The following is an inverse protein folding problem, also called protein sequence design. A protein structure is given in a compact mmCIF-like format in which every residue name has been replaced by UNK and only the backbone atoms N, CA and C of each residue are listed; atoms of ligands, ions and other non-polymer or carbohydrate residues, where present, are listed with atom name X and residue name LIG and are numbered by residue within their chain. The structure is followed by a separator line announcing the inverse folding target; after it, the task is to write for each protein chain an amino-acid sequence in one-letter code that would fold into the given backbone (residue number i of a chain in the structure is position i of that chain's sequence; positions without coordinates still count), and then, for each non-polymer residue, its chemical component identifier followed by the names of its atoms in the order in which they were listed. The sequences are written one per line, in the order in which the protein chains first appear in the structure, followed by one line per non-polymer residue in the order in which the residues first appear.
data_IF_456525935054
#
_entry.id   IF_456525935054
#
_cell.length_a   1.000
_cell.length_b   1.000
_cell.length_c   1.000
_cell.angle_alpha   90.00
_cell.angle_beta   90.00
_cell.angle_gamma   90.00
#
_symmetry.space_group_name_H-M   'P 1'
#
loop_
_entity.id
_entity.type
_entity.pdbx_description
1 polymer ?
#
# COMPACT_ATOMS: atom_id res chain seq x y z
N UNK A 1 -17.52 -75.59 -18.91
CA UNK A 1 -17.77 -74.05 -18.18
C UNK A 1 -16.89 -74.12 -17.49
N UNK A 2 -15.75 -73.07 -17.36
CA UNK A 2 -14.41 -72.98 -16.05
C UNK A 2 -15.51 -71.91 -15.36
N UNK A 3 -16.10 -71.99 -14.19
CA UNK A 3 -16.40 -70.53 -13.20
C UNK A 3 -15.19 -70.63 -12.52
N UNK A 4 -14.64 -70.00 -12.85
CA UNK A 4 -13.64 -69.12 -11.75
C UNK A 4 -14.17 -68.35 -10.88
N UNK A 5 -14.88 -69.21 -9.36
CA UNK A 5 -15.64 -68.43 -8.78
C UNK A 5 -13.61 -67.40 -7.90
N UNK A 6 -13.55 -66.12 -7.79
CA UNK A 6 -12.49 -65.83 -7.53
C UNK A 6 -12.62 -63.96 -7.27
N UNK A 7 -13.79 -63.38 -7.09
CA UNK A 7 -13.43 -61.41 -6.68
C UNK A 7 -13.33 -61.91 -5.32
N UNK A 8 -12.24 -61.47 -4.97
CA UNK A 8 -11.70 -61.40 -3.96
C UNK A 8 -11.73 -59.72 -3.46
N UNK A 9 -12.84 -59.51 -2.40
CA UNK A 9 -12.91 -58.06 -2.06
C UNK A 9 -11.38 -56.94 -1.42
N UNK A 10 -11.13 -56.85 -2.80
CA UNK A 10 -9.59 -55.79 -2.42
C UNK A 10 -10.31 -54.45 -1.52
N UNK A 11 -10.36 -54.39 -0.17
CA UNK A 11 -10.53 -53.37 0.51
C UNK A 11 -9.80 -52.16 0.22
N UNK A 12 -10.01 -51.54 -0.13
CA UNK A 12 -9.43 -49.94 -0.88
C UNK A 12 -9.54 -48.98 0.41
N UNK A 13 -9.81 -49.75 1.87
CA UNK A 13 -9.81 -48.62 2.90
C UNK A 13 -8.45 -47.64 2.88
N UNK A 14 -7.47 -47.37 2.52
CA UNK A 14 -6.71 -46.25 2.82
C UNK A 14 -7.12 -45.18 2.86
N UNK A 15 -7.09 -44.32 3.98
CA UNK A 15 -7.53 -42.88 4.30
C UNK A 15 -6.61 -42.49 4.70
N UNK A 16 -5.98 -41.08 4.92
CA UNK A 16 -5.01 -40.23 5.70
C UNK A 16 -5.95 -39.47 7.03
N UNK A 17 -4.61 -39.31 7.93
CA UNK A 17 -5.37 -38.42 8.92
C UNK A 17 -5.45 -37.31 8.53
N UNK A 18 -6.54 -36.56 9.34
CA UNK A 18 -6.88 -34.78 8.71
C UNK A 18 -5.42 -34.58 9.37
N UNK A 19 -5.41 -32.84 8.10
CA UNK A 19 -4.46 -32.25 8.33
C UNK A 19 -5.03 -30.78 9.24
N UNK A 20 -6.09 -30.77 9.45
CA UNK A 20 -6.63 -29.81 10.52
C UNK A 20 -6.60 -28.27 9.85
N UNK A 21 -6.72 -28.39 8.53
CA UNK A 21 -6.34 -27.36 7.34
C UNK A 21 -7.79 -26.49 8.00
N UNK A 22 -7.79 -25.24 7.07
CA UNK A 22 -9.44 -24.30 7.62
C UNK A 22 -8.64 -22.86 8.58
N UNK A 23 -9.34 -21.87 8.30
CA UNK A 23 -9.35 -21.05 9.13
C UNK A 23 -8.85 -21.02 10.59
N UNK A 24 -8.41 -20.17 11.07
CA UNK A 24 -8.28 -20.43 12.73
C UNK A 24 -8.56 -18.71 13.29
N UNK A 25 -8.47 -17.70 12.68
CA UNK A 25 -9.02 -16.66 13.34
C UNK A 25 -9.70 -16.14 12.01
N UNK A 26 -11.01 -15.86 12.63
CA UNK A 26 -12.00 -15.25 11.78
C UNK A 26 -12.36 -13.45 11.46
N UNK A 27 -13.02 -12.90 10.79
CA UNK A 27 -13.65 -11.42 10.71
C UNK A 27 -13.81 -11.07 12.26
N UNK A 28 -13.33 -9.87 12.42
CA UNK A 28 -13.75 -9.09 13.22
C UNK A 28 -12.57 -9.35 14.96
N UNK A 29 -12.04 -11.26 14.55
CA UNK A 29 -11.12 -11.73 15.74
C UNK A 29 -9.57 -10.83 15.80
N UNK A 30 -9.61 -10.34 16.90
CA UNK A 30 -7.94 -10.07 17.97
C UNK A 30 -6.59 -10.89 16.98
N UNK A 31 -6.08 -10.84 16.23
CA UNK A 31 -4.60 -11.27 15.62
C UNK A 31 -3.63 -10.69 16.64
N UNK A 32 -2.74 -11.27 17.02
CA UNK A 32 -0.93 -10.77 17.12
C UNK A 32 -0.12 -11.09 15.99
N UNK A 33 1.01 -10.55 16.00
CA UNK A 33 2.14 -10.78 15.19
C UNK A 33 2.54 -12.10 15.00
N UNK A 34 3.16 -12.52 14.39
CA UNK A 34 2.59 -14.34 13.85
C UNK A 34 1.65 -15.04 13.99
N UNK A 35 0.55 -15.03 14.16
CA UNK A 35 -0.78 -15.52 13.94
C UNK A 35 -1.13 -16.40 13.06
N UNK A 36 -1.41 -17.57 13.01
CA UNK A 36 -1.82 -18.23 11.78
C UNK A 36 -3.54 -17.85 11.90
N UNK A 37 -3.39 -17.06 10.91
CA UNK A 37 -5.28 -16.81 10.06
C UNK A 37 -5.78 -17.56 9.47
N UNK A 38 -5.23 -18.15 8.50
CA UNK A 38 -5.48 -19.39 8.10
C UNK A 38 -4.55 -20.68 7.15
N UNK A 39 -4.95 -21.71 7.62
CA UNK A 39 -4.21 -23.17 6.97
C UNK A 39 -4.87 -23.41 5.74
N UNK A 40 -4.07 -23.70 4.34
CA UNK A 40 -4.72 -23.80 3.42
C UNK A 40 -4.07 -24.94 2.15
N UNK A 41 -4.30 -25.34 1.24
CA UNK A 41 -3.68 -26.33 0.12
C UNK A 41 -4.10 -25.18 -1.05
N UNK A 42 -2.98 -24.59 -1.93
CA UNK A 42 -3.66 -23.75 -2.68
C UNK A 42 -3.77 -22.04 -2.30
N UNK A 43 -3.92 -21.55 -2.95
CA UNK A 43 -4.16 -19.99 -2.56
C UNK A 43 -5.60 -20.09 -2.88
N UNK A 44 -6.91 -20.28 -2.15
CA UNK A 44 -8.41 -20.26 -1.94
C UNK A 44 -7.99 -18.58 -1.00
N UNK A 45 -7.47 -18.40 -0.27
CA UNK A 45 -7.58 -16.99 0.27
C UNK A 45 -6.08 -16.62 -0.71
N UNK A 46 -5.95 -15.03 -0.12
CA UNK A 46 -5.17 -14.48 -0.88
C UNK A 46 -4.67 -13.14 0.10
N UNK A 47 -3.29 -13.44 0.35
CA UNK A 47 -2.52 -12.60 1.36
C UNK A 47 -2.66 -10.86 0.82
N UNK A 48 -3.69 -9.99 1.63
CA UNK A 48 -3.75 -8.70 1.91
C UNK A 48 -2.54 -7.86 2.48
N UNK A 49 -3.60 -7.05 3.12
CA UNK A 49 -2.36 -5.54 3.90
C UNK A 49 -2.44 -5.99 5.47
N UNK A 50 -0.96 -5.93 6.13
CA UNK A 50 -0.53 -6.49 7.22
C UNK A 50 -0.55 -7.87 7.60
N UNK A 51 0.12 -8.72 6.89
CA UNK A 51 -0.48 -10.26 6.46
C UNK A 51 0.73 -10.85 5.15
N UNK A 52 1.23 -12.21 5.97
CA UNK A 52 2.29 -12.60 4.98
C UNK A 52 1.48 -13.85 4.57
N UNK A 53 2.34 -14.75 3.82
CA UNK A 53 2.13 -15.92 3.26
C UNK A 53 3.23 -16.94 3.23
N UNK A 54 3.43 -18.13 3.78
CA UNK A 54 4.45 -19.43 3.99
C UNK A 54 4.20 -19.84 2.73
N UNK A 55 5.69 -20.82 2.87
CA UNK A 55 5.95 -21.73 1.84
C UNK A 55 4.57 -22.81 1.52
N UNK A 56 3.87 -23.30 2.58
CA UNK A 56 2.65 -23.96 2.21
C UNK A 56 1.41 -23.52 2.26
N UNK A 57 1.39 -22.21 2.09
CA UNK A 57 0.08 -20.91 1.61
C UNK A 57 -0.54 -20.61 3.05
N UNK A 58 -0.10 -21.10 3.91
CA UNK A 58 -0.48 -20.32 5.03
C UNK A 58 -0.74 -19.44 5.60
N UNK A 59 -1.58 -18.55 6.11
CA UNK A 59 -1.67 -16.93 5.91
C UNK A 59 -1.44 -16.74 7.28
N UNK A 60 -0.57 -15.79 7.74
CA UNK A 60 0.62 -15.27 8.59
C UNK A 60 -0.17 -13.73 9.10
N UNK A 61 -0.25 -13.40 10.55
CA UNK A 61 -0.71 -11.77 10.82
C UNK A 61 0.87 -11.49 10.82
N UNK A 62 1.05 -9.92 10.29
CA UNK A 62 2.45 -9.08 10.21
C UNK A 62 2.37 -8.49 11.42
N UNK A 63 1.36 -8.06 11.85
CA UNK A 63 1.19 -7.01 12.91
C UNK A 63 -0.12 -6.96 13.68
N UNK A 64 -0.11 -6.54 15.70
CA UNK A 64 -1.67 -6.72 16.14
C UNK A 64 -2.72 -6.40 15.73
N UNK A 65 -3.84 -6.41 15.64
CA UNK A 65 -4.90 -6.01 15.37
C UNK A 65 -6.35 -6.77 14.92
N UNK A 66 -7.30 -6.44 14.44
CA UNK A 66 -8.39 -6.90 13.73
C UNK A 66 -8.19 -7.69 12.54
N UNK A 67 -8.56 -8.83 12.58
CA UNK A 67 -8.76 -9.56 10.83
C UNK A 67 -9.49 -9.08 10.15
N UNK A 68 -9.76 -8.93 9.26
CA UNK A 68 -10.61 -8.35 8.17
C UNK A 68 -10.67 -9.25 6.52
N UNK A 69 -11.62 -9.70 6.39
CA UNK A 69 -11.92 -10.45 4.74
C UNK A 69 -12.50 -9.71 3.93
N UNK A 70 -11.61 -9.75 2.71
CA UNK A 70 -12.61 -8.63 1.38
C UNK A 70 -12.46 -9.68 0.11
N UNK A 71 -13.20 -9.52 -0.99
CA UNK A 71 -13.45 -9.56 -2.05
C UNK A 71 -12.81 -8.61 -2.69
N UNK A 72 -11.99 -9.25 -3.75
CA UNK A 72 -11.69 -8.43 -5.03
C UNK A 72 -12.28 -8.85 -6.43
N UNK A 73 -10.94 -8.55 -7.41
CA UNK A 73 -11.82 -8.57 -8.58
C UNK A 73 -11.67 -10.10 -8.76
N UNK A 74 -12.43 -10.31 -10.12
CA UNK A 74 -12.60 -11.87 -10.40
C UNK A 74 -13.00 -13.12 -8.94
N UNK A 75 -13.45 -12.41 -8.04
CA UNK A 75 -14.26 -12.76 -6.64
C UNK A 75 -12.91 -13.26 -5.81
N UNK A 76 -11.65 -13.11 -6.19
CA UNK A 76 -10.61 -13.53 -4.96
C UNK A 76 -11.04 -13.02 -3.98
N UNK A 77 -10.67 -14.01 -2.88
CA UNK A 77 -11.34 -13.69 -1.27
C UNK A 77 -9.38 -12.90 -0.84
N UNK A 78 -9.19 -11.50 -0.37
CA UNK A 78 -8.12 -11.34 0.50
C UNK A 78 -8.54 -11.11 2.18
N UNK A 79 -7.31 -11.58 2.90
CA UNK A 79 -7.14 -11.89 4.01
C UNK A 79 -6.49 -10.56 4.35
N UNK A 80 -6.79 -9.33 5.57
CA UNK A 80 -5.92 -8.47 6.00
C UNK A 80 -5.98 -8.18 7.55
N UNK A 81 -5.26 -7.24 8.42
CA UNK A 81 -5.36 -6.84 9.32
C UNK A 81 -5.29 -5.67 9.48
N UNK A 82 -6.93 -5.16 9.96
CA UNK A 82 -6.60 -3.31 10.50
C UNK A 82 -5.83 -3.37 11.85
N UNK A 83 -4.73 -2.66 12.01
CA UNK A 83 -4.27 -2.17 13.25
C UNK A 83 -4.86 -2.11 14.12
N UNK A 84 -5.10 -2.69 15.18
CA UNK A 84 -5.58 -1.41 16.63
C UNK A 84 -4.32 -0.81 17.29
N UNK A 85 -4.16 -0.30 16.94
CA UNK A 85 -3.46 0.66 18.12
C UNK A 85 -3.92 0.79 19.22
N UNK A 86 -3.79 0.06 20.57
CA UNK A 86 -4.28 0.31 21.45
C UNK A 86 -3.99 1.67 22.54
N UNK A 87 -4.09 3.00 21.73
CA UNK A 87 -3.80 4.32 22.19
C UNK A 87 -5.13 4.60 23.51
N UNK A 88 -5.21 3.41 24.77
CA UNK A 88 -5.94 3.48 25.79
C UNK A 88 -4.93 3.08 26.54
N UNK A 89 -4.17 3.77 26.99
CA UNK A 89 -3.11 3.38 28.46
C UNK A 89 -4.00 3.76 29.51
N UNK A 90 -5.03 2.45 29.93
CA UNK A 90 -5.16 2.49 31.57
C UNK A 90 -3.70 2.39 32.41
N UNK A 91 -2.96 2.84 33.30
CA UNK A 91 -1.73 2.46 33.80
C UNK A 91 -2.21 2.65 34.97
N UNK A 92 -2.44 1.51 35.53
CA UNK A 92 -2.31 0.88 37.29
C UNK A 92 -0.81 0.23 37.73
N UNK A 93 -0.38 0.15 38.54
CA UNK A 93 0.67 0.41 39.18
C UNK A 93 2.23 -0.48 39.22
N UNK A 94 3.15 -0.22 38.79
CA UNK A 94 4.49 -0.83 38.55
C UNK A 94 4.66 -1.58 39.86
N UNK A 95 6.27 -1.71 40.15
CA UNK A 95 7.50 -1.43 40.33
C UNK A 95 8.71 -2.01 39.48
N UNK A 96 9.32 -0.82 39.78
CA UNK A 96 10.96 -0.81 39.15
C UNK A 96 11.86 -1.67 38.48
N UNK A 97 12.62 -0.90 38.00
CA UNK A 97 13.28 0.78 37.78
C UNK A 97 14.57 0.83 36.84
N UNK A 98 15.16 1.77 36.89
CA UNK A 98 16.60 1.93 36.51
C UNK A 98 16.56 2.39 34.34
N UNK A 99 17.43 2.74 33.58
CA UNK A 99 17.78 4.22 33.97
C UNK A 99 17.98 4.96 32.62
N UNK A 100 17.93 6.00 32.61
CA UNK A 100 18.67 7.05 31.02
C UNK A 100 19.20 7.79 31.66
N UNK A 101 20.69 8.47 30.91
CA UNK A 101 20.18 9.59 29.90
C UNK A 101 20.99 9.93 28.93
N UNK A 102 20.09 10.94 27.71
CA UNK A 102 20.68 12.00 27.15
C UNK A 102 21.67 11.43 26.08
N UNK A 103 22.24 11.82 25.09
CA UNK A 103 21.79 13.16 24.09
C UNK A 103 21.91 13.40 22.78
N UNK A 104 20.83 14.15 22.01
CA UNK A 104 21.66 14.44 20.66
C UNK A 104 22.89 15.52 20.78
N UNK A 105 23.64 15.94 19.62
CA UNK A 105 23.04 17.17 18.96
C UNK A 105 23.44 16.59 17.39
N UNK A 106 22.94 17.92 16.51
CA UNK A 106 23.47 18.54 14.99
C UNK A 106 24.18 19.56 15.77
N UNK A 107 25.08 20.23 14.71
CA UNK A 107 24.42 21.24 13.59
C UNK A 107 24.93 20.74 12.22
N UNK A 108 24.24 21.65 11.18
CA UNK A 108 23.75 22.92 10.13
C UNK A 108 25.12 23.35 9.24
N UNK A 109 24.76 23.47 7.51
CA UNK A 109 24.87 24.29 6.96
C UNK A 109 24.91 23.87 5.62
N UNK A 110 24.75 25.07 4.37
CA UNK A 110 23.72 26.09 3.85
C UNK A 110 24.42 27.07 2.90
N UNK A 111 23.77 27.40 1.54
CA UNK A 111 23.84 28.19 0.97
C UNK A 111 22.87 28.01 -0.16
N UNK A 112 21.81 29.01 0.10
CA UNK A 112 21.63 30.11 -1.32
C UNK A 112 21.27 30.16 -2.50
N UNK A 113 19.71 30.56 -2.96
CA UNK A 113 19.13 31.82 -2.58
C UNK A 113 19.97 32.51 -4.61
N UNK A 114 19.28 32.99 -5.05
CA UNK A 114 17.89 33.63 -5.55
C UNK A 114 17.51 33.39 -7.08
N UNK A 115 16.50 34.29 -7.81
CA UNK A 115 15.24 34.63 -7.15
C UNK A 115 13.54 34.07 -7.58
N UNK A 116 12.66 34.39 -6.99
CA UNK A 116 11.37 35.26 -6.68
C UNK A 116 10.40 36.37 -7.56
N UNK A 117 9.23 35.38 -7.39
CA UNK A 117 8.13 36.33 -7.50
C UNK A 117 7.04 35.15 -6.05
N UNK A 118 6.51 36.34 -5.87
CA UNK A 118 5.16 36.34 -4.39
C UNK A 118 4.29 37.53 -4.25
N UNK A 119 3.53 36.77 -3.40
CA UNK A 119 2.69 36.12 -2.65
C UNK A 119 1.28 36.06 -2.96
N UNK A 120 0.61 34.96 -2.69
CA UNK A 120 -0.85 34.68 -2.50
C UNK A 120 -1.34 34.32 -1.35
N UNK A 121 -1.35 34.03 -0.17
CA UNK A 121 -1.81 33.77 0.95
C UNK A 121 -1.98 32.29 1.28
N UNK A 122 -1.41 31.56 2.46
CA UNK A 122 -2.14 30.39 2.79
C UNK A 122 -3.46 30.36 3.88
N UNK A 123 -4.18 30.03 3.54
CA UNK A 123 -5.13 29.48 4.55
C UNK A 123 -6.26 28.33 3.74
N UNK A 124 -6.33 27.93 5.22
CA UNK A 124 -7.14 26.18 5.24
C UNK A 124 -7.47 25.19 4.42
N UNK A 125 -7.98 23.90 4.35
CA UNK A 125 -7.72 22.84 3.73
C UNK A 125 -9.37 23.10 3.34
N UNK A 126 -9.40 23.69 1.98
CA UNK A 126 -10.55 23.86 1.14
C UNK A 126 -10.71 22.21 0.17
N UNK A 127 -12.23 21.72 0.71
CA UNK A 127 -11.83 20.65 -0.17
C UNK A 127 -12.80 21.14 -1.71
N UNK A 128 -12.09 20.84 -2.79
CA UNK A 128 -11.70 20.84 -3.82
C UNK A 128 -13.30 20.04 -4.91
N UNK A 129 -14.02 20.44 -5.47
CA UNK A 129 -15.34 19.21 -6.27
C UNK A 129 -14.37 19.33 -7.41
N UNK A 130 -14.47 18.16 -7.99
CA UNK A 130 -13.84 18.10 -9.57
C UNK A 130 -15.33 17.70 -10.42
N UNK A 131 -15.24 18.00 -11.75
CA UNK A 131 -16.19 17.86 -12.77
C UNK A 131 -16.97 16.76 -12.69
N UNK A 132 -16.40 14.95 -12.73
CA UNK A 132 -16.84 14.14 -12.12
C UNK A 132 -17.77 14.40 -10.62
N UNK A 133 -17.58 14.62 -9.90
CA UNK A 133 -18.21 14.67 -8.50
C UNK A 133 -17.43 14.46 -7.33
N UNK A 134 -15.99 13.97 -7.56
CA UNK A 134 -15.14 13.97 -6.60
C UNK A 134 -14.72 14.80 -6.20
N UNK A 135 -14.81 14.64 -4.42
CA UNK A 135 -14.45 15.71 -3.52
C UNK A 135 -12.84 15.36 -3.26
N UNK A 136 -11.55 15.90 -3.36
CA UNK A 136 -10.46 15.92 -2.89
C UNK A 136 -10.30 17.06 -2.03
N UNK A 137 -8.95 17.17 -1.21
CA UNK A 137 -8.40 18.13 -0.59
C UNK A 137 -7.81 18.65 -1.51
N UNK A 138 -7.66 19.70 -1.19
CA UNK A 138 -6.42 20.98 -1.82
C UNK A 138 -4.85 20.39 -1.15
N UNK A 139 -4.48 20.07 -2.58
CA UNK A 139 -2.88 19.46 -2.40
C UNK A 139 -2.67 17.85 -1.98
N UNK A 140 -3.99 17.06 -1.95
CA UNK A 140 -3.94 15.36 -1.95
C UNK A 140 -3.09 15.09 -3.39
N UNK A 141 -1.61 14.74 -3.23
CA UNK A 141 -1.02 14.52 -4.16
C UNK A 141 -1.23 12.73 -4.52
N UNK A 142 -1.93 12.30 -4.02
CA UNK A 142 -2.69 11.17 -4.38
C UNK A 142 -3.56 11.36 -5.47
N UNK A 143 -4.09 12.50 -5.72
CA UNK A 143 -4.68 12.94 -6.74
C UNK A 143 -4.21 12.63 -8.65
N UNK A 144 -2.90 12.48 -8.50
CA UNK A 144 -1.86 12.63 -9.41
C UNK A 144 -1.43 10.67 -9.99
N UNK A 145 -1.60 10.44 -11.27
CA UNK A 145 -1.97 9.15 -11.75
C UNK A 145 -0.46 8.27 -11.10
N UNK A 146 -0.16 7.45 -10.48
CA UNK A 146 0.88 6.50 -10.23
C UNK A 146 1.40 6.73 -8.67
N UNK A 147 0.65 8.04 -8.04
CA UNK A 147 1.15 8.12 -6.91
C UNK A 147 0.41 7.58 -6.34
N UNK A 148 0.66 6.62 -5.33
CA UNK A 148 -0.10 6.04 -4.51
C UNK A 148 0.30 6.58 -2.81
N UNK A 149 -0.35 6.39 -1.26
CA UNK A 149 -0.39 6.34 -0.40
C UNK A 149 1.35 6.51 0.29
N UNK A 150 2.08 5.14 -0.10
CA UNK A 150 3.43 5.44 -0.23
C UNK A 150 4.29 6.08 -0.69
N UNK A 151 4.34 6.68 -2.14
CA UNK A 151 4.83 7.26 -2.91
C UNK A 151 4.75 8.90 -2.62
N UNK A 152 3.33 9.56 -2.29
CA UNK A 152 3.46 10.33 -1.19
C UNK A 152 4.06 10.66 0.33
N UNK A 153 4.20 9.40 0.88
CA UNK A 153 4.61 9.55 1.97
C UNK A 153 6.05 9.46 2.08
N UNK A 154 6.97 9.35 0.60
CA UNK A 154 8.03 9.29 0.29
C UNK A 154 8.45 10.53 0.13
N UNK A 155 7.19 11.45 -0.76
CA UNK A 155 7.61 12.67 -1.48
C UNK A 155 7.26 13.67 -0.17
N UNK A 156 6.66 13.55 0.61
CA UNK A 156 6.65 14.38 1.98
C UNK A 156 8.02 14.31 2.58
N UNK A 157 9.05 13.18 2.34
CA UNK A 157 10.26 12.58 2.72
C UNK A 157 10.90 13.35 2.58
N UNK A 158 10.86 14.48 1.08
CA UNK A 158 11.62 14.98 0.57
C UNK A 158 11.32 16.24 0.60
N UNK A 159 10.37 16.53 1.72
CA UNK A 159 9.44 18.01 1.60
C UNK A 159 8.69 18.25 0.07
N UNK A 160 8.41 17.83 -0.59
CA UNK A 160 7.30 17.89 -1.88
C UNK A 160 5.94 17.16 -1.18
N UNK A 161 5.18 18.51 -0.93
CA UNK A 161 4.01 18.09 0.14
C UNK A 161 2.32 18.80 -0.94
N UNK A 162 2.76 19.95 -2.22
CA UNK A 162 1.83 20.52 -2.27
C UNK A 162 2.23 19.95 -4.19
N UNK A 163 0.86 20.20 -5.25
CA UNK A 163 1.33 20.28 -6.83
C UNK A 163 2.12 21.16 -7.03
N UNK A 164 2.44 22.04 -6.51
CA UNK A 164 3.00 23.04 -7.45
C UNK A 164 4.32 22.57 -7.20
N UNK A 165 4.93 22.21 -5.83
CA UNK A 165 5.97 21.98 -5.51
C UNK A 165 6.01 20.41 -5.98
N UNK A 166 5.84 19.86 -6.34
CA UNK A 166 5.73 18.16 -7.24
C UNK A 166 5.63 18.59 -8.99
N UNK A 167 5.27 19.67 -9.52
CA UNK A 167 5.05 20.27 -10.51
C UNK A 167 6.63 21.04 -11.03
N UNK A 168 7.08 21.70 -10.14
CA UNK A 168 8.43 22.53 -9.82
C UNK A 168 9.90 21.52 -9.90
N UNK A 169 9.51 19.93 -9.08
CA UNK A 169 10.63 19.57 -8.94
C UNK A 169 11.46 19.11 -9.89
N UNK A 170 12.93 18.71 -10.06
CA UNK A 170 13.44 18.15 -11.13
C UNK A 170 13.04 16.49 -11.09
N UNK A 171 12.89 15.83 -12.04
CA UNK A 171 12.55 14.37 -12.17
C UNK A 171 13.89 13.48 -12.01
N UNK A 172 15.00 13.67 -11.73
CA UNK A 172 16.28 13.24 -11.64
C UNK A 172 15.58 13.40 -9.87
N UNK A 173 15.31 14.02 -8.76
CA UNK A 173 15.15 14.08 -7.70
C UNK A 173 14.17 13.27 -7.46
N UNK A 174 13.05 13.34 -7.80
CA UNK A 174 12.14 12.26 -7.80
C UNK A 174 12.39 10.72 -7.98
N UNK A 175 12.90 11.09 -9.33
CA UNK A 175 13.20 9.16 -9.19
C UNK A 175 14.33 8.78 -8.63
N UNK A 176 15.51 9.58 -8.20
CA UNK A 176 16.29 8.70 -7.40
C UNK A 176 15.97 9.07 -5.38
N UNK A 177 14.99 9.39 -5.15
CA UNK A 177 13.76 9.34 -4.00
C UNK A 177 13.19 7.77 -4.01
N UNK A 178 12.85 7.38 -5.71
CA UNK A 178 12.24 6.02 -5.98
C UNK A 178 13.49 4.94 -6.11
N UNK A 179 14.46 5.25 -5.99
CA UNK A 179 15.47 4.43 -6.81
C UNK A 179 15.66 3.96 -5.11
N UNK A 180 16.25 5.13 -4.53
CA UNK A 180 16.55 5.13 -2.76
C UNK A 180 15.22 4.08 -2.08
N UNK A 181 14.32 3.85 -2.61
CA UNK A 181 13.23 3.43 -2.07
C UNK A 181 13.30 2.31 -2.27
N UNK A 182 13.70 1.68 -3.50
CA UNK A 182 14.43 0.15 -4.13
C UNK A 182 13.19 0.28 -4.84
N UNK A 183 13.55 -1.56 -5.38
CA UNK A 183 13.22 -1.91 -6.95
C UNK A 183 11.27 -1.78 -6.70
N UNK A 184 10.71 -2.20 -6.03
CA UNK A 184 9.75 -2.13 -5.55
C UNK A 184 8.84 -0.46 -6.88
N UNK A 185 9.43 0.46 -6.21
CA UNK A 185 8.85 1.40 -6.50
C UNK A 185 9.11 1.82 -8.41
N UNK A 186 9.99 1.36 -8.98
CA UNK A 186 10.54 1.69 -10.15
C UNK A 186 9.62 1.39 -11.19
N UNK A 187 8.28 0.67 -10.80
CA UNK A 187 7.41 0.20 -11.47
C UNK A 187 6.78 1.73 -12.22
N UNK A 188 6.72 2.31 -11.54
CA UNK A 188 5.97 3.82 -11.65
C UNK A 188 7.22 5.11 -12.05
N UNK A 189 7.15 5.46 -12.87
CA UNK A 189 7.65 6.59 -13.64
C UNK A 189 7.34 7.88 -13.38
N UNK A 190 8.07 9.06 -12.83
CA UNK A 190 7.84 10.36 -12.59
C UNK A 190 7.27 11.32 -13.36
N UNK A 191 7.94 11.05 -14.84
CA UNK A 191 7.79 11.52 -16.32
C UNK A 191 6.54 12.26 -16.47
N UNK A 192 5.26 11.43 -15.59
CA UNK A 192 4.18 12.56 -16.21
C UNK A 192 3.59 13.37 -14.85
N UNK A 193 4.22 13.05 -13.61
CA UNK A 193 3.95 13.42 -12.34
C UNK A 193 3.68 14.92 -12.50
N UNK A 194 4.91 15.65 -12.73
CA UNK A 194 5.27 16.84 -12.91
C UNK A 194 3.61 17.85 -14.04
N UNK A 195 3.55 17.01 -14.85
CA UNK A 195 2.19 17.49 -16.24
C UNK A 195 1.50 17.43 -15.29
N UNK A 196 0.81 16.17 -14.87
CA UNK A 196 -0.18 16.18 -14.27
C UNK A 196 -0.47 17.03 -12.97
N UNK A 197 0.61 17.12 -11.92
CA UNK A 197 0.74 18.13 -10.80
C UNK A 197 0.79 19.46 -11.25
N UNK A 198 1.05 20.02 -12.18
CA UNK A 198 0.94 21.43 -12.88
C UNK A 198 -0.30 22.09 -13.30
N UNK A 199 -1.26 20.47 -14.20
CA UNK A 199 -2.99 20.63 -14.17
C UNK A 199 -3.82 20.85 -12.97
N UNK A 200 -3.07 20.10 -11.66
CA UNK A 200 -3.99 20.12 -10.59
C UNK A 200 -3.65 21.21 -9.70
N UNK A 201 -2.44 22.34 -9.63
CA UNK A 201 -2.31 23.29 -9.50
C UNK A 201 -2.74 24.33 -9.94
N UNK A 202 -2.63 24.61 -11.33
CA UNK A 202 -3.77 25.33 -12.38
C UNK A 202 -4.96 25.27 -12.36
N UNK A 203 -5.93 23.91 -11.51
CA UNK A 203 -7.22 24.00 -11.54
C UNK A 203 -7.48 23.62 -13.03
N UNK A 204 -6.84 22.68 -13.87
CA UNK A 204 -7.48 22.37 -14.95
C UNK A 204 -7.96 21.07 -15.07
N UNK A 205 -8.90 20.79 -14.23
CA UNK A 205 -9.53 19.52 -14.44
C UNK A 205 -9.74 19.08 -14.84
N UNK A 206 -10.42 19.38 -15.88
CA UNK A 206 -10.89 18.51 -17.50
C UNK A 206 -9.50 17.76 -18.48
N UNK A 207 -8.73 19.09 -18.31
CA UNK A 207 -7.46 18.64 -19.14
C UNK A 207 -6.68 17.28 -18.40
N UNK A 208 -6.86 17.20 -17.00
CA UNK A 208 -5.76 16.21 -16.34
C UNK A 208 -6.95 15.02 -16.20
N UNK A 209 -8.18 14.95 -16.00
CA UNK A 209 -8.65 13.84 -16.79
C UNK A 209 -8.83 12.93 -18.22
N UNK A 210 -8.97 14.35 -18.82
CA UNK A 210 -8.22 13.93 -20.29
C UNK A 210 -6.82 12.98 -20.67
N UNK A 211 -5.56 13.91 -20.12
CA UNK A 211 -4.35 12.75 -19.45
C UNK A 211 -4.62 12.06 -19.39
N UNK A 212 -5.37 12.00 -17.56
CA UNK A 212 -5.67 10.68 -17.22
C UNK A 212 -5.97 9.46 -18.38
N UNK A 213 -7.31 9.72 -18.78
CA UNK A 213 -7.95 8.75 -19.72
C UNK A 213 -6.82 8.29 -20.92
N UNK A 214 -5.51 9.39 -21.15
CA UNK A 214 -4.45 8.54 -22.03
C UNK A 214 -3.23 8.15 -21.87
N UNK A 215 -3.50 8.27 -20.46
CA UNK A 215 -1.92 7.24 -19.37
C UNK A 215 -2.64 5.69 -19.36
N UNK A 216 -1.61 4.92 -19.59
CA UNK A 216 -1.60 3.72 -18.60
C UNK A 216 -0.59 3.69 -17.77
N UNK A 217 -1.39 3.73 -16.29
CA UNK A 217 -0.92 3.62 -14.65
C UNK A 217 -0.35 4.92 -14.66
N UNK A 218 0.04 5.67 -15.20
CA UNK A 218 0.87 7.43 -14.96
C UNK A 218 1.69 6.76 -15.90
N UNK A 219 2.03 6.43 -16.93
CA UNK A 219 2.84 6.45 -18.46
C UNK A 219 2.04 6.90 -19.60
N UNK A 220 3.02 7.75 -20.05
CA UNK A 220 2.75 8.55 -21.49
C UNK A 220 2.55 6.51 -22.14
N UNK A 221 1.45 6.62 -23.20
CA UNK A 221 1.40 5.25 -23.94
C UNK A 221 2.11 5.84 -25.03
N UNK A 222 3.03 5.75 -24.98
CA UNK A 222 4.38 5.34 -26.13
C UNK A 222 3.97 4.81 -27.08
N UNK A 223 3.51 4.50 -28.37
CA UNK A 223 3.18 3.75 -29.41
C UNK A 223 3.83 2.45 -29.51
N UNK A 224 3.38 1.58 -29.28
CA UNK A 224 4.03 -0.14 -29.45
C UNK A 224 5.21 0.09 -30.07
N UNK A 225 6.31 0.30 -29.27
CA UNK A 225 7.69 -0.08 -29.93
C UNK A 225 7.56 -1.35 -30.71
N UNK A 226 7.29 -1.67 -31.94
CA UNK A 226 7.41 -2.74 -33.31
C UNK A 226 8.77 -3.64 -32.87
N UNK A 227 9.45 -4.43 -31.63
CA UNK A 227 10.56 -5.26 -31.94
C UNK A 227 10.23 -6.60 -30.90
#
# INVERSE_FOLDING_TARGET
MAHKKGVGSTDNGRDSKSKRLGVKLFGGQVAKAGNIIIRQRGTKYHPGENVYMSRDYTIHAQVDGKVTFRKSFRNRMYVGIIPTDAAEVTPAPAPAAKAAPKAAPAPAKAVAEVPAAAPAKAKAASKIELPNGKKVAQDDLKLVEGIGPKIEGLLHGIGITTWQELADAPEATVQQMLDDAGPRYNIHSPATWAKQAALAAAGQWDELIALQDELDGGREVSDKEEE
#
